data_IF_882196709623
#
_entry.id   IF_882196709623
#
_cell.length_a   1.000
_cell.length_b   1.000
_cell.length_c   1.000
_cell.angle_alpha   90.00
_cell.angle_beta   90.00
_cell.angle_gamma   90.00
#
_symmetry.space_group_name_H-M   'P 1'
#
loop_
_entity.id
_entity.type
_entity.pdbx_description
1 polymer ?
#
# COMPACT_ATOMS: atom_id res chain seq x y z
N UNK A 1 -6.13 17.77 0.57
CA UNK A 1 -4.18 18.45 0.61
C UNK A 1 -3.38 17.93 -0.84
N UNK A 2 -2.87 18.55 -1.16
CA UNK A 2 -1.13 18.96 -2.02
C UNK A 2 -1.14 17.36 -2.08
N UNK A 3 -1.03 16.78 -3.29
CA UNK A 3 -0.31 15.18 -3.44
C UNK A 3 -0.92 15.29 -4.70
N UNK A 4 0.87 14.20 -5.00
CA UNK A 4 0.75 13.89 -6.43
C UNK A 4 1.73 12.06 -6.64
N UNK A 5 1.39 11.71 -7.45
CA UNK A 5 1.90 10.39 -7.87
C UNK A 5 2.06 10.53 -9.23
N UNK A 6 3.63 10.15 -9.29
CA UNK A 6 3.61 10.52 -10.88
C UNK A 6 3.36 11.52 -11.51
N UNK A 7 3.09 11.52 -12.84
CA UNK A 7 2.62 12.57 -13.50
C UNK A 7 0.69 13.40 -12.96
N UNK A 8 0.23 12.38 -12.11
CA UNK A 8 -0.85 13.09 -11.68
C UNK A 8 -0.92 13.55 -10.40
N UNK A 9 -1.62 14.49 -10.34
CA UNK A 9 -2.31 15.60 -8.84
C UNK A 9 -3.54 15.06 -8.41
N UNK A 10 -3.58 15.48 -7.32
CA UNK A 10 -4.53 15.14 -6.58
C UNK A 10 -4.88 13.78 -6.47
N UNK A 11 -4.30 12.72 -5.77
CA UNK A 11 -4.29 11.67 -5.53
C UNK A 11 -5.43 11.53 -4.78
N UNK A 12 -6.59 12.59 -4.36
CA UNK A 12 -7.77 11.62 -4.10
C UNK A 12 -8.75 11.83 -4.77
N UNK A 13 -8.88 12.15 -5.90
CA UNK A 13 -9.64 11.52 -7.57
C UNK A 13 -9.43 10.05 -7.57
N UNK A 14 -8.27 9.87 -7.63
CA UNK A 14 -8.13 8.46 -8.02
C UNK A 14 -7.04 7.35 -7.18
N UNK A 15 -7.38 7.42 -5.83
CA UNK A 15 -6.63 6.80 -4.89
C UNK A 15 -7.83 6.09 -4.05
N UNK A 16 -7.43 5.13 -3.28
CA UNK A 16 -8.19 4.23 -2.39
C UNK A 16 -7.11 4.20 -1.08
N UNK A 17 -8.09 5.27 0.07
CA UNK A 17 -7.03 5.33 0.83
C UNK A 17 -6.75 4.10 2.15
N UNK A 18 -6.47 3.62 2.84
CA UNK A 18 -6.42 2.66 3.98
C UNK A 18 -5.67 3.32 5.16
N UNK A 19 -6.59 3.13 6.42
CA UNK A 19 -5.39 4.07 7.34
C UNK A 19 -5.24 2.75 8.26
N UNK A 20 -4.02 2.13 8.92
CA UNK A 20 -3.85 1.52 9.72
C UNK A 20 -3.44 2.37 10.96
N UNK A 21 -4.46 1.35 12.05
CA UNK A 21 -4.12 2.37 13.38
C UNK A 21 -2.82 2.08 14.04
N UNK A 22 -2.13 2.91 14.56
CA UNK A 22 -0.57 3.03 15.09
C UNK A 22 -0.21 4.21 15.57
N UNK A 23 0.99 4.11 16.29
CA UNK A 23 1.51 5.21 17.13
C UNK A 23 2.93 5.83 15.94
N UNK A 24 3.62 6.99 15.86
CA UNK A 24 4.49 7.30 15.06
C UNK A 24 5.49 6.61 15.26
N UNK A 25 6.07 5.78 14.65
CA UNK A 25 7.43 4.88 14.73
C UNK A 25 7.32 3.21 15.36
N UNK A 26 6.45 3.22 15.79
CA UNK A 26 5.52 2.24 16.09
C UNK A 26 5.73 0.79 15.38
N UNK A 27 6.52 -0.32 15.62
CA UNK A 27 5.83 -1.08 14.40
C UNK A 27 4.29 -1.60 14.61
N UNK A 28 3.71 -1.63 13.05
CA UNK A 28 2.25 -2.23 13.02
C UNK A 28 2.04 -3.75 13.79
N UNK A 29 1.19 -4.15 13.80
CA UNK A 29 0.75 -5.66 14.33
C UNK A 29 1.16 -6.60 12.93
N UNK A 30 1.27 -7.85 13.28
CA UNK A 30 0.88 -9.08 12.16
C UNK A 30 -0.58 -8.94 11.63
N UNK A 31 -1.48 -8.57 12.42
CA UNK A 31 -2.56 -8.85 11.92
C UNK A 31 -3.22 -7.71 11.32
N UNK A 32 -2.50 -6.59 11.08
CA UNK A 32 -3.13 -5.49 10.50
C UNK A 32 -2.22 -5.94 9.10
N UNK A 33 -1.32 -6.14 9.01
CA UNK A 33 -0.69 -6.90 7.60
C UNK A 33 -1.31 -7.60 6.70
N UNK A 34 -1.58 -8.76 7.66
CA UNK A 34 -2.75 -9.75 7.28
C UNK A 34 -4.04 -9.63 6.53
N UNK A 35 -4.58 -8.01 7.22
CA UNK A 35 -5.82 -7.62 6.94
C UNK A 35 -5.63 -6.48 5.65
N UNK A 36 -4.46 -5.69 5.59
CA UNK A 36 -4.40 -5.06 4.89
C UNK A 36 -3.81 -5.67 3.65
N UNK A 37 -3.02 -7.08 3.17
CA UNK A 37 -3.26 -8.23 2.17
C UNK A 37 -4.41 -8.53 1.43
N UNK A 38 -5.31 -8.74 2.60
CA UNK A 38 -6.40 -9.56 2.41
C UNK A 38 -7.37 -8.27 1.40
N UNK A 39 -7.36 -7.03 1.88
CA UNK A 39 -7.98 -5.79 1.64
C UNK A 39 -7.38 -5.35 -0.05
N UNK A 40 -5.82 -5.41 -0.24
CA UNK A 40 -5.53 -5.14 -1.67
C UNK A 40 -5.81 -6.32 -2.20
N UNK A 41 -5.98 -7.54 -2.25
CA UNK A 41 -6.06 -8.58 -3.07
C UNK A 41 -7.68 -8.46 -3.30
N UNK A 42 -8.66 -8.23 -2.63
CA UNK A 42 -9.92 -8.16 -2.65
C UNK A 42 -10.66 -6.84 -3.63
N UNK A 43 -9.10 -5.38 -3.66
CA UNK A 43 -9.24 -4.28 -4.47
C UNK A 43 -8.97 -5.25 -5.84
N UNK A 44 -7.28 -5.46 -5.72
CA UNK A 44 -7.01 -6.26 -6.82
C UNK A 44 -8.24 -7.21 -8.08
N UNK A 45 -8.62 -7.64 -7.33
CA UNK A 45 -9.80 -8.64 -8.08
C UNK A 45 -10.92 -8.17 -8.48
N UNK A 46 -10.96 -6.78 -7.82
CA UNK A 46 -12.61 -5.81 -8.85
C UNK A 46 -11.52 -4.83 -9.40
N UNK A 47 -10.35 -4.35 -9.31
CA UNK A 47 -9.81 -3.49 -10.34
C UNK A 47 -8.66 -3.98 -10.61
N UNK A 48 -8.79 -4.48 -11.88
CA UNK A 48 -7.49 -5.38 -12.16
C UNK A 48 -6.13 -4.56 -12.97
N UNK A 49 -6.57 -2.97 -13.19
CA UNK A 49 -5.58 -2.07 -13.16
C UNK A 49 -5.20 -1.79 -12.31
N UNK A 50 -5.49 -2.27 -10.93
CA UNK A 50 -4.39 -1.99 -9.70
C UNK A 50 -3.01 -2.96 -9.21
N UNK A 51 -1.78 -2.74 -10.24
CA UNK A 51 -0.81 -3.34 -9.96
C UNK A 51 -0.41 -2.99 -8.24
N UNK A 52 0.66 -3.80 -7.97
CA UNK A 52 1.46 -3.48 -6.91
C UNK A 52 2.30 -2.24 -6.61
N UNK A 53 2.63 -1.97 -7.89
CA UNK A 53 3.77 -0.22 -8.26
C UNK A 53 2.71 0.89 -7.40
N UNK A 54 1.35 0.52 -7.78
CA UNK A 54 0.39 1.68 -7.42
C UNK A 54 -0.15 1.40 -5.89
N UNK A 55 0.61 0.53 -5.12
CA UNK A 55 0.36 0.21 -3.52
C UNK A 55 1.97 1.68 -3.18
N UNK A 56 0.91 2.71 -2.13
CA UNK A 56 2.63 3.77 -2.03
C UNK A 56 1.93 4.29 -0.86
N UNK A 57 2.91 4.87 0.03
CA UNK A 57 2.86 5.73 1.27
C UNK A 57 2.55 6.58 1.20
N UNK A 58 1.50 7.52 2.40
CA UNK A 58 1.13 8.84 2.02
C UNK A 58 2.53 9.63 2.12
N UNK A 59 3.58 10.01 2.54
CA UNK A 59 4.68 10.10 2.27
C UNK A 59 5.21 10.73 0.95
N UNK A 60 5.20 8.84 0.00
CA UNK A 60 5.79 9.42 -1.19
C UNK A 60 4.83 10.05 -1.76
N UNK A 61 3.25 10.11 -1.90
CA UNK A 61 2.08 11.23 -3.06
C UNK A 61 2.17 12.71 -1.98
N UNK A 62 3.02 12.77 -0.79
CA UNK A 62 2.95 14.20 -0.04
C UNK A 62 4.01 14.71 0.20
N UNK A 63 5.60 14.49 -0.15
CA UNK A 63 6.83 14.84 0.61
C UNK A 63 6.68 16.05 1.11
N UNK A 64 7.28 15.97 2.76
CA UNK A 64 7.59 16.96 3.66
C UNK A 64 6.12 17.07 3.52
N UNK A 65 5.06 16.82 3.86
CA UNK A 65 3.83 17.24 4.32
C UNK A 65 3.40 16.16 4.93
N UNK A 66 3.55 14.74 4.85
CA UNK A 66 3.39 13.79 5.39
C UNK A 66 4.44 12.42 5.40
N UNK A 67 4.69 11.76 6.88
CA UNK A 67 5.25 10.76 7.23
C UNK A 67 4.98 9.36 6.85
N UNK A 68 3.64 9.58 7.16
CA UNK A 68 2.95 8.15 7.03
C UNK A 68 2.95 7.30 5.92
N UNK A 69 3.13 6.03 6.31
CA UNK A 69 3.14 4.85 7.36
C UNK A 69 4.49 5.01 7.88
N UNK A 70 5.27 5.74 7.83
CA UNK A 70 6.49 6.02 8.55
C UNK A 70 7.33 4.63 9.02
N UNK A 71 8.23 4.91 9.16
CA UNK A 71 9.56 3.86 9.93
C UNK A 71 8.53 2.40 10.77
N UNK A 72 7.56 2.56 11.07
CA UNK A 72 7.09 1.28 11.71
C UNK A 72 6.58 0.54 10.81
N UNK A 73 5.98 1.16 9.43
CA UNK A 73 5.56 0.04 8.57
C UNK A 73 6.64 -0.38 7.92
N UNK A 74 6.31 -2.13 7.64
CA UNK A 74 7.14 -2.76 6.77
C UNK A 74 7.11 -3.22 5.87
N UNK A 75 7.34 -2.89 4.97
CA UNK A 75 7.32 -2.63 3.34
C UNK A 75 7.71 -4.31 2.56
N UNK A 76 8.80 -4.69 3.45
CA UNK A 76 9.01 -6.30 3.03
C UNK A 76 8.35 -7.27 3.53
N UNK A 77 8.18 -6.95 4.93
CA UNK A 77 7.07 -7.78 5.21
C UNK A 77 5.85 -7.71 4.98
N UNK A 78 5.22 -6.75 4.57
CA UNK A 78 3.58 -6.81 3.53
C UNK A 78 3.76 -7.47 2.80
N UNK A 79 5.08 -7.19 1.72
CA UNK A 79 5.17 -7.95 0.47
C UNK A 79 5.40 -9.65 0.86
N UNK A 80 5.77 -10.26 1.88
CA UNK A 80 6.03 -11.07 2.31
C UNK A 80 4.42 -12.38 2.71
N UNK A 81 3.78 -11.11 3.27
CA UNK A 81 2.42 -11.63 3.60
C UNK A 81 1.75 -11.29 2.11
N UNK A 82 1.53 -10.49 1.85
CA UNK A 82 0.80 -10.42 0.15
C UNK A 82 1.07 -11.41 -0.72
N UNK A 83 2.14 -12.06 -0.87
CA UNK A 83 2.66 -13.49 -1.91
C UNK A 83 2.46 -14.90 -1.22
N UNK A 84 2.54 -14.70 0.29
CA UNK A 84 2.71 -15.80 0.57
C UNK A 84 1.29 -16.77 0.56
N UNK A 85 0.31 -15.83 0.49
CA UNK A 85 -1.03 -16.79 0.00
C UNK A 85 -1.42 -17.51 -1.29
N UNK A 86 -0.20 -17.15 -2.23
CA UNK A 86 -0.55 -17.47 -3.43
C UNK A 86 -0.64 -16.34 -4.35
N UNK A 87 0.03 -16.59 -5.37
CA UNK A 87 0.38 -15.07 -6.62
C UNK A 87 -1.27 -15.18 -7.47
N UNK A 88 -1.80 -13.59 -7.61
CA UNK A 88 -2.65 -13.52 -8.00
C UNK A 88 -2.53 -14.81 -9.76
N UNK A 89 -3.52 -15.17 -9.89
CA UNK A 89 -2.82 -16.08 -11.55
C UNK A 89 -2.15 -15.21 -12.56
N UNK A 90 -2.14 -13.96 -12.48
CA UNK A 90 -1.96 -13.31 -13.92
C UNK A 90 -0.66 -12.66 -13.76
N UNK A 91 0.20 -12.53 -11.93
CA UNK A 91 1.30 -12.13 -12.06
C UNK A 91 2.58 -12.97 -11.53
N UNK A 92 3.73 -13.46 -12.80
CA UNK A 92 4.77 -13.64 -12.74
C UNK A 92 5.88 -12.76 -12.43
N UNK A 93 6.74 -12.44 -11.32
CA UNK A 93 8.04 -11.68 -11.34
C UNK A 93 9.04 -11.86 -12.35
N UNK A 94 9.46 -10.93 -13.15
CA UNK A 94 10.32 -11.06 -13.96
C UNK A 94 12.07 -10.08 -13.20
N UNK A 95 12.67 -10.86 -12.55
CA UNK A 95 14.09 -10.29 -12.10
C UNK A 95 14.61 -9.65 -13.04
#
# INVERSE_FOLDING_TARGET
GVSAWRDRKACNNNSIGVELEGAEGVAFEPLQYLRLATILRTLQQRLPFLCDDHVVGHQEIAPGRKWDPGTGFEWDRFADVLYRTGPHPYWQPVW
#
